data_IF_773957266137
#
_entry.id   IF_773957266137
#
_cell.length_a   1.000
_cell.length_b   1.000
_cell.length_c   1.000
_cell.angle_alpha   90.00
_cell.angle_beta   90.00
_cell.angle_gamma   90.00
#
_symmetry.space_group_name_H-M   'P 1'
#
loop_
_entity.id
_entity.type
_entity.pdbx_description
1 polymer ?
#
# COMPACT_ATOMS: atom_id res chain seq x y z
N UNK A 1 3.28 -6.31 0.83
CA UNK A 1 4.62 -6.50 2.07
C UNK A 1 3.50 -6.74 3.34
N UNK A 2 2.85 -5.28 3.79
CA UNK A 2 2.20 -5.10 5.17
C UNK A 2 1.10 -6.43 5.26
N UNK A 3 0.15 -6.27 3.92
CA UNK A 3 -1.13 -7.04 4.83
C UNK A 3 -1.08 -8.33 4.82
N UNK A 4 0.41 -9.35 4.12
CA UNK A 4 0.80 -10.63 4.59
C UNK A 4 1.24 -11.07 6.14
N UNK A 5 2.21 -9.67 6.73
CA UNK A 5 2.30 -9.59 7.93
C UNK A 5 0.79 -9.41 8.90
N UNK A 6 -0.08 -8.56 8.49
CA UNK A 6 -1.48 -8.33 9.46
C UNK A 6 -1.72 -9.75 9.35
N UNK A 7 -1.87 -10.59 8.14
CA UNK A 7 -2.17 -11.54 8.14
C UNK A 7 -1.69 -13.02 9.29
N UNK A 8 -0.64 -12.85 9.35
CA UNK A 8 -0.11 -13.52 10.53
C UNK A 8 -0.08 -13.24 11.44
N UNK A 9 -0.38 -11.72 11.97
CA UNK A 9 -0.71 -11.18 13.19
C UNK A 9 -2.19 -11.90 13.25
N UNK A 10 -3.18 -11.60 12.39
CA UNK A 10 -4.87 -12.74 12.72
C UNK A 10 -4.38 -13.50 13.18
N UNK A 11 -3.86 -14.63 12.26
CA UNK A 11 -3.53 -15.92 12.64
C UNK A 11 -2.78 -16.57 13.90
N UNK A 12 -1.60 -15.74 14.34
CA UNK A 12 -1.43 -15.86 15.85
C UNK A 12 -1.98 -15.32 16.84
N UNK A 13 -3.07 -14.66 16.61
CA UNK A 13 -4.27 -14.31 17.56
C UNK A 13 -5.14 -14.37 17.23
N UNK A 14 -5.70 -15.91 16.84
CA UNK A 14 -6.43 -16.54 16.13
C UNK A 14 -7.74 -15.53 16.07
N UNK A 15 -7.66 -15.05 15.37
CA UNK A 15 -8.74 -13.68 14.97
C UNK A 15 -8.73 -13.64 13.16
N UNK A 16 -9.85 -13.73 12.92
CA UNK A 16 -10.32 -13.77 11.32
C UNK A 16 -9.90 -12.39 10.86
N UNK A 17 -9.39 -11.84 9.41
CA UNK A 17 -8.53 -10.61 8.78
C UNK A 17 -9.69 -10.42 8.32
N UNK A 18 -10.42 -9.24 8.47
CA UNK A 18 -11.01 -8.64 7.34
C UNK A 18 -10.07 -7.58 6.37
N UNK A 19 -10.35 -8.57 4.98
CA UNK A 19 -9.82 -8.13 4.21
C UNK A 19 -10.33 -6.43 3.96
N UNK A 20 -9.32 -5.65 3.92
CA UNK A 20 -9.47 -4.00 3.67
C UNK A 20 -10.02 -3.81 2.61
N UNK A 21 -10.35 -2.59 2.00
CA UNK A 21 -10.87 -1.99 0.73
C UNK A 21 -9.71 -1.17 0.89
N UNK A 22 -9.14 -0.64 -1.00
CA UNK A 22 -8.67 -0.26 -1.46
C UNK A 22 -9.37 0.97 -2.27
N UNK A 23 -7.76 1.76 -2.66
CA UNK A 23 -8.32 3.18 -3.51
C UNK A 23 -6.54 3.85 -3.12
N UNK A 24 -6.62 4.89 -4.39
CA UNK A 24 -5.49 5.39 -4.49
C UNK A 24 -4.19 5.27 -4.19
N UNK A 25 -3.68 3.83 -4.47
CA UNK A 25 -2.23 2.45 -4.12
C UNK A 25 -2.54 2.35 -2.63
N UNK A 26 -3.83 2.88 -1.65
CA UNK A 26 -3.93 2.05 -0.33
C UNK A 26 -5.10 1.17 -0.03
N UNK A 27 -4.63 0.52 0.92
CA UNK A 27 -4.85 -0.37 1.33
C UNK A 27 -5.64 -0.18 2.92
N UNK A 28 -7.05 0.06 3.37
CA UNK A 28 -7.60 0.26 4.09
C UNK A 28 -9.24 0.51 4.66
N UNK A 29 -9.83 0.60 5.94
CA UNK A 29 -11.07 0.45 5.83
C UNK A 29 -12.08 1.68 5.27
N UNK A 30 -11.28 2.54 4.83
CA UNK A 30 -12.01 3.72 4.11
C UNK A 30 -11.60 3.66 2.81
N UNK A 31 -11.22 2.46 1.91
CA UNK A 31 -10.87 2.75 1.04
C UNK A 31 -12.22 3.13 0.36
N UNK A 32 -12.68 3.18 -1.27
CA UNK A 32 -13.68 3.40 -2.12
C UNK A 32 -14.18 1.97 -2.74
N UNK A 33 -12.97 1.09 -2.95
CA UNK A 33 -13.30 -0.33 -3.90
C UNK A 33 -12.81 -0.80 -2.57
N UNK A 34 -13.73 -2.49 -3.17
CA UNK A 34 -13.46 -3.55 -2.29
C UNK A 34 -11.80 -4.13 -2.75
N UNK A 35 -11.37 -5.08 -1.76
CA UNK A 35 -10.40 -6.07 -1.87
C UNK A 35 -10.16 -6.54 -3.36
N UNK A 36 -11.03 -6.89 -4.05
CA UNK A 36 -10.94 -7.77 -5.00
C UNK A 36 -10.60 -6.71 -6.51
N UNK A 37 -11.30 -5.58 -6.17
CA UNK A 37 -10.60 -4.08 -7.14
C UNK A 37 -9.68 -4.34 -7.89
N UNK A 38 -8.69 -4.60 -6.53
CA UNK A 38 -7.14 -4.41 -6.71
C UNK A 38 -6.37 -5.72 -6.82
N UNK A 39 -7.14 -6.92 -5.74
CA UNK A 39 -6.19 -7.90 -5.68
C UNK A 39 -6.99 -9.35 -6.05
N UNK A 40 -6.07 -10.07 -6.54
CA UNK A 40 -6.90 -11.83 -6.75
C UNK A 40 -7.51 -12.27 -5.30
N UNK A 41 -8.53 -12.40 -5.07
CA UNK A 41 -9.35 -13.16 -4.10
C UNK A 41 -8.54 -14.79 -3.69
N UNK A 42 -8.41 -15.26 -5.31
CA UNK A 42 -7.88 -16.84 -5.25
C UNK A 42 -6.39 -16.88 -4.39
N UNK A 43 -5.90 -16.19 -5.40
CA UNK A 43 -4.24 -16.08 -5.06
C UNK A 43 -3.82 -15.53 -2.96
N UNK A 44 -4.76 -15.03 -2.52
CA UNK A 44 -4.37 -13.84 -0.67
C UNK A 44 -5.04 -15.85 -0.67
N UNK A 45 -6.83 -15.52 -0.84
CA UNK A 45 -7.01 -17.01 0.06
C UNK A 45 -6.30 -18.44 -0.08
N UNK A 46 -5.21 -18.42 -0.68
CA UNK A 46 -4.39 -19.99 -0.54
C UNK A 46 -3.02 -19.32 -0.01
N UNK A 47 -3.02 -17.94 -0.09
CA UNK A 47 -1.85 -17.49 1.10
C UNK A 47 -2.52 -17.67 2.79
N UNK A 48 -3.62 -17.17 2.62
CA UNK A 48 -4.76 -17.82 4.11
C UNK A 48 -4.61 -18.48 4.49
N UNK A 49 -4.97 -19.87 3.58
CA UNK A 49 -4.55 -21.07 3.86
C UNK A 49 -3.57 -21.72 4.57
N UNK A 50 -2.74 -21.10 4.06
CA UNK A 50 -1.46 -21.47 4.35
C UNK A 50 -0.95 -20.99 5.52
N UNK A 51 -1.34 -19.89 5.78
CA UNK A 51 -0.83 -19.35 7.41
C UNK A 51 -2.09 -19.80 8.35
N UNK A 52 -3.11 -19.87 8.27
CA UNK A 52 -3.94 -20.27 9.16
C UNK A 52 -4.12 -21.68 9.09
N UNK A 53 -3.71 -22.48 8.34
CA UNK A 53 -3.97 -23.73 8.44
C UNK A 53 -5.30 -24.48 8.10
N UNK A 54 -6.47 -23.44 7.76
CA UNK A 54 -7.69 -23.77 7.70
C UNK A 54 -8.03 -23.09 6.97
N UNK A 55 -9.87 -23.54 6.12
CA UNK A 55 -10.30 -23.01 5.31
C UNK A 55 -11.14 -21.45 5.25
N UNK A 56 -10.97 -21.01 6.79
CA UNK A 56 -11.84 -19.47 6.85
C UNK A 56 -10.88 -18.95 7.79
N UNK A 57 -9.81 -18.48 7.23
CA UNK A 57 -8.97 -17.07 7.87
C UNK A 57 -9.61 -15.88 7.72
N UNK A 58 -10.10 -15.31 6.72
CA UNK A 58 -10.56 -14.19 6.08
C UNK A 58 -11.73 -14.01 5.18
N UNK A 59 -12.43 -12.79 5.91
CA UNK A 59 -13.94 -12.11 5.43
C UNK A 59 -13.64 -11.00 4.61
N UNK A 60 -14.48 -10.46 3.96
CA UNK A 60 -14.56 -9.04 3.11
C UNK A 60 -14.98 -7.90 3.96
N UNK A 61 -14.51 -7.29 4.12
CA UNK A 61 -14.74 -6.14 4.81
C UNK A 61 -16.43 -5.49 4.83
N UNK A 62 -17.45 -5.54 3.55
CA UNK A 62 -18.81 -5.62 3.45
C UNK A 62 -19.22 -6.70 4.31
N UNK A 63 -18.88 -7.83 4.10
CA UNK A 63 -19.31 -8.97 5.05
C UNK A 63 -19.41 -8.54 6.14
N UNK A 64 -18.34 -7.82 6.94
CA UNK A 64 -18.19 -7.64 8.06
C UNK A 64 -18.87 -6.80 8.53
N UNK A 65 -19.42 -6.09 7.81
CA UNK A 65 -19.92 -4.78 7.88
C UNK A 65 -21.47 -4.79 8.31
N UNK A 66 -22.18 -6.24 7.32
CA UNK A 66 -23.28 -6.95 7.47
C UNK A 66 -22.99 -7.58 8.81
N UNK A 67 -21.96 -8.24 9.09
CA UNK A 67 -22.28 -8.90 10.63
C UNK A 67 -21.90 -8.10 11.63
N UNK A 68 -21.48 -6.75 11.40
CA UNK A 68 -21.88 -5.76 12.35
C UNK A 68 -23.21 -5.64 12.70
N UNK A 69 -23.66 -4.87 11.91
CA UNK A 69 -24.97 -4.30 11.71
C UNK A 69 -26.32 -5.63 12.13
N UNK A 70 -25.92 -7.05 12.30
CA UNK A 70 -26.67 -7.82 12.28
C UNK A 70 -26.64 -7.87 13.27
N UNK A 71 -26.26 -7.55 14.07
CA UNK A 71 -25.46 -8.32 15.59
C UNK A 71 -26.32 -7.40 16.61
N UNK A 72 -27.39 -8.72 17.68
CA UNK A 72 -28.23 -7.77 18.68
C UNK A 72 -27.50 -7.05 19.81
N UNK A 73 -26.40 -7.60 19.59
CA UNK A 73 -25.26 -6.55 20.73
C UNK A 73 -24.15 -5.99 20.20
N UNK A 74 -23.97 -4.72 19.96
CA UNK A 74 -23.10 -3.78 19.67
C UNK A 74 -21.75 -4.20 20.10
N UNK A 75 -20.66 -5.12 18.68
CA UNK A 75 -19.53 -5.78 19.13
C UNK A 75 -18.68 -4.38 19.69
N UNK A 76 -17.74 -4.78 21.06
CA UNK A 76 -16.54 -4.29 20.95
C UNK A 76 -15.63 -3.92 20.15
N UNK A 77 -14.91 -2.92 19.86
CA UNK A 77 -13.71 -2.65 19.31
C UNK A 77 -12.80 -2.11 20.10
N UNK A 78 -11.61 -2.36 19.79
CA UNK A 78 -10.27 -1.87 20.17
C UNK A 78 -9.46 -1.51 19.12
N UNK A 79 -8.96 0.16 19.24
CA UNK A 79 -8.01 0.30 18.47
C UNK A 79 -6.44 -0.08 18.90
N UNK A 80 -5.53 -0.01 18.15
CA UNK A 80 -4.70 -0.80 17.83
C UNK A 80 -3.21 -0.04 17.25
N UNK A 81 -2.77 0.89 17.42
CA UNK A 81 -1.56 1.67 16.37
C UNK A 81 0.14 0.68 16.45
N UNK A 82 0.67 0.78 15.67
CA UNK A 82 1.89 0.22 15.39
C UNK A 82 2.47 1.16 14.49
N UNK A 83 3.32 1.81 15.15
CA UNK A 83 4.38 2.58 14.65
C UNK A 83 5.69 2.92 14.96
N UNK A 84 6.47 3.40 14.63
CA UNK A 84 8.03 2.94 14.67
C UNK A 84 8.20 4.04 15.74
N UNK A 85 8.89 3.62 16.58
CA UNK A 85 10.44 4.44 17.90
C UNK A 85 10.48 5.69 17.33
N UNK A 86 10.31 7.13 17.62
CA UNK A 86 10.73 8.30 17.36
C UNK A 86 11.14 8.74 18.84
N UNK A 87 12.52 9.62 18.64
CA UNK A 87 12.56 10.74 19.88
C UNK A 87 11.38 11.26 20.29
N UNK A 88 10.16 12.02 19.75
CA UNK A 88 9.19 12.27 19.60
C UNK A 88 7.82 11.18 19.93
N UNK A 89 6.95 11.77 20.85
CA UNK A 89 5.49 10.70 20.74
C UNK A 89 5.22 11.01 19.80
N UNK A 90 3.90 10.27 19.11
CA UNK A 90 3.12 10.44 18.25
C UNK A 90 2.49 11.73 18.79
N UNK A 91 2.31 12.83 17.41
CA UNK A 91 1.23 13.55 17.99
C UNK A 91 0.00 13.25 18.19
N UNK A 92 -0.82 13.27 19.41
CA UNK A 92 -1.96 13.12 20.09
C UNK A 92 -2.01 11.70 20.89
N UNK A 93 -1.00 11.22 20.89
CA UNK A 93 -1.05 9.92 21.54
C UNK A 93 -0.70 10.65 23.49
N UNK A 94 -1.98 10.36 24.45
CA UNK A 94 -2.12 11.08 25.30
C UNK A 94 -2.34 9.35 26.68
N UNK A 95 -1.46 8.79 26.76
CA UNK A 95 -0.74 7.19 27.30
C UNK A 95 0.28 7.25 28.15
N UNK A 96 -0.38 6.19 29.46
CA UNK A 96 0.64 5.61 30.09
C UNK A 96 1.60 4.70 29.59
N UNK A 97 2.63 4.77 29.85
CA UNK A 97 3.94 3.74 29.43
C UNK A 97 3.48 2.08 30.34
N UNK A 98 2.87 1.62 29.40
CA UNK A 98 2.75 -0.07 30.82
C UNK A 98 4.27 -0.82 30.29
N UNK A 99 4.48 -0.78 29.52
CA UNK A 99 5.89 -1.82 29.45
C UNK A 99 7.19 -1.20 28.27
N UNK A 100 8.32 -1.74 28.54
CA UNK A 100 9.54 -1.91 27.20
C UNK A 100 10.07 -2.87 27.25
N UNK A 101 9.50 -4.11 26.48
CA UNK A 101 10.40 -5.14 26.57
C UNK A 101 10.93 -5.35 25.33
N UNK A 102 12.29 -6.04 24.96
CA UNK A 102 12.66 -6.12 23.60
C UNK A 102 12.97 -4.92 22.83
N UNK A 103 12.54 -4.02 23.27
CA UNK A 103 13.10 -2.87 22.66
C UNK A 103 11.58 -1.99 22.10
N UNK A 104 10.14 -3.06 22.97
CA UNK A 104 8.94 -2.29 21.93
C UNK A 104 8.29 -1.77 23.40
N UNK A 105 8.25 -0.22 22.82
CA UNK A 105 7.33 0.24 24.24
C UNK A 105 5.71 0.33 23.86
N UNK A 106 4.96 -0.08 24.36
CA UNK A 106 3.69 -0.64 24.24
C UNK A 106 2.61 0.82 25.78
N UNK A 107 2.14 1.67 25.15
CA UNK A 107 1.51 2.47 25.86
C UNK A 107 -0.36 2.31 25.72
N UNK A 108 -0.98 2.91 26.04
CA UNK A 108 -2.41 2.67 26.71
C UNK A 108 -2.79 4.11 27.32
N UNK A 109 -3.95 4.82 26.23
CA UNK A 109 -4.49 6.02 26.13
C UNK A 109 -5.17 5.82 27.16
N UNK A 110 -5.62 7.50 27.61
CA UNK A 110 -6.28 7.88 28.96
C UNK A 110 -7.46 7.57 29.01
N UNK A 111 -7.60 8.31 27.57
CA UNK A 111 -9.20 8.12 26.64
C UNK A 111 -9.36 7.61 25.71
N UNK A 112 -11.02 7.28 25.49
CA UNK A 112 -10.74 6.48 24.28
C UNK A 112 -10.86 7.95 23.32
N UNK A 113 -10.25 7.40 21.95
CA UNK A 113 -10.10 8.08 20.84
C UNK A 113 -11.61 8.94 20.63
N UNK A 114 -11.24 10.79 20.49
CA UNK A 114 -12.10 11.48 20.05
C UNK A 114 -12.49 11.37 18.10
N UNK A 115 -13.00 11.49 17.86
CA UNK A 115 -13.56 11.45 16.00
C UNK A 115 -12.36 12.10 15.46
N UNK A 116 -11.95 13.50 16.35
CA UNK A 116 -11.85 14.31 15.03
C UNK A 116 -9.78 13.62 15.51
N UNK A 117 -9.73 13.13 16.14
CA UNK A 117 -8.07 13.02 16.62
C UNK A 117 -7.15 12.67 15.16
N UNK A 118 -5.74 13.67 15.79
CA UNK A 118 -4.87 13.69 14.18
C UNK A 118 -4.25 11.55 13.55
N UNK A 119 -4.60 10.95 14.57
CA UNK A 119 -4.19 9.83 14.26
C UNK A 119 -5.48 9.03 13.74
N UNK A 120 -6.62 9.31 13.53
CA UNK A 120 -7.27 8.72 12.94
C UNK A 120 -7.72 9.87 11.32
N UNK A 121 -7.04 10.40 10.72
CA UNK A 121 -7.22 11.41 9.94
C UNK A 121 -7.55 10.44 8.48
N UNK A 122 -6.93 9.23 8.26
CA UNK A 122 -7.04 8.58 7.12
C UNK A 122 -8.32 7.49 7.13
N UNK A 123 -8.80 7.46 8.93
CA UNK A 123 -9.64 6.53 9.36
C UNK A 123 -11.32 7.34 9.71
N UNK A 124 -11.50 8.55 9.29
CA UNK A 124 -12.95 9.21 9.95
C UNK A 124 -13.78 8.46 9.15
N UNK A 125 -13.58 7.86 8.40
CA UNK A 125 -14.97 6.79 7.78
C UNK A 125 -15.40 5.63 8.83
N UNK A 126 -14.42 5.16 9.99
CA UNK A 126 -14.82 4.28 10.64
C UNK A 126 -16.30 4.31 11.61
N UNK A 127 -16.50 5.73 12.13
CA UNK A 127 -17.43 6.45 12.79
C UNK A 127 -18.82 6.22 11.61
N UNK A 128 -18.85 6.64 10.89
CA UNK A 128 -20.29 6.49 9.95
C UNK A 128 -19.99 4.78 9.53
N UNK A 129 -18.87 3.73 9.08
CA UNK A 129 -18.97 3.19 8.49
C UNK A 129 -19.66 1.40 9.00
N UNK A 130 -19.10 1.51 10.42
CA UNK A 130 -19.26 0.68 11.81
C UNK A 130 -20.12 1.55 12.63
N UNK A 131 -20.94 2.13 12.49
CA UNK A 131 -22.06 2.95 13.83
C UNK A 131 -22.33 2.52 14.84
N UNK A 132 -22.58 0.94 14.48
CA UNK A 132 -22.80 0.29 15.73
C UNK A 132 -21.86 -0.83 16.45
N UNK A 133 -20.90 -0.24 16.24
CA UNK A 133 -19.65 -0.75 16.47
C UNK A 133 -19.28 0.09 17.91
N UNK A 134 -19.04 -0.70 19.30
CA UNK A 134 -18.75 0.69 20.38
C UNK A 134 -17.09 0.18 20.29
N UNK A 135 -16.71 1.51 20.49
CA UNK A 135 -14.88 1.87 20.32
C UNK A 135 -14.64 2.98 21.34
N UNK A 136 -15.74 2.72 22.19
CA UNK A 136 -15.69 3.71 23.45
C UNK A 136 -15.70 2.99 24.83
N UNK A 137 -15.29 1.36 24.24
CA UNK A 137 -15.50 1.00 26.00
C UNK A 137 -14.12 0.49 26.18
N UNK A 138 -12.89 0.49 25.06
CA UNK A 138 -11.29 0.22 24.66
C UNK A 138 -10.65 1.51 24.84
N UNK A 139 -9.84 1.57 25.32
CA UNK A 139 -8.82 2.98 25.40
C UNK A 139 -7.87 1.83 23.88
N UNK A 140 -7.57 2.97 23.21
CA UNK A 140 -6.60 2.70 22.13
C UNK A 140 -5.08 2.18 22.88
N UNK A 141 -4.52 1.20 21.71
CA UNK A 141 -3.21 0.67 22.66
C UNK A 141 -2.25 0.92 21.43
N UNK A 142 -1.40 1.61 21.86
CA UNK A 142 -0.09 1.72 20.69
C UNK A 142 1.24 1.28 21.48
N UNK A 143 2.04 0.21 19.97
CA UNK A 143 2.81 -0.41 20.19
C UNK A 143 4.32 0.03 19.39
N UNK A 144 4.79 0.84 19.87
CA UNK A 144 6.14 1.53 19.27
C UNK A 144 7.53 0.85 19.38
N UNK A 145 8.12 0.49 17.90
CA UNK A 145 8.91 -0.74 17.44
C UNK A 145 9.91 0.22 16.99
N UNK A 146 11.07 -0.80 17.65
CA UNK A 146 12.52 -0.38 17.22
C UNK A 146 13.14 0.42 16.04
N UNK A 147 13.66 1.50 15.17
CA UNK A 147 14.15 1.94 14.01
C UNK A 147 15.11 0.78 13.73
N UNK A 148 15.12 0.43 12.49
CA UNK A 148 16.06 -0.56 12.58
C UNK A 148 17.65 0.00 12.43
N UNK A 149 18.74 -0.73 13.17
CA UNK A 149 19.76 -0.20 13.61
C UNK A 149 20.20 -0.21 15.02
N UNK A 150 19.22 -0.95 15.79
CA UNK A 150 19.52 -1.57 17.22
C UNK A 150 19.91 -3.18 16.67
N UNK A 151 20.82 -3.83 17.79
CA UNK A 151 21.17 -4.99 17.60
C UNK A 151 19.72 -5.65 18.18
N UNK A 152 19.32 -6.53 16.76
CA UNK A 152 18.20 -7.29 17.02
C UNK A 152 18.35 -8.48 17.87
N UNK A 153 17.51 -7.90 19.45
CA UNK A 153 17.19 -8.95 20.64
C UNK A 153 15.80 -9.80 20.18
N UNK A 154 15.74 -10.55 20.10
CA UNK A 154 14.20 -11.70 20.08
C UNK A 154 13.38 -10.75 18.53
N UNK A 155 12.51 -12.18 18.36
CA UNK A 155 11.57 -12.16 17.20
C UNK A 155 10.34 -11.53 17.78
N UNK A 156 10.44 -10.14 17.00
CA UNK A 156 9.69 -9.19 17.44
C UNK A 156 8.26 -9.07 17.27
N UNK A 157 7.64 -9.99 16.53
CA UNK A 157 6.43 -10.46 16.08
C UNK A 157 5.99 -11.63 17.52
N UNK A 158 6.47 -12.69 17.62
CA UNK A 158 6.38 -13.22 18.86
C UNK A 158 6.14 -12.57 19.85
N UNK A 159 6.93 -11.35 20.27
CA UNK A 159 6.71 -10.43 21.38
C UNK A 159 5.82 -9.56 21.66
N UNK A 160 5.25 -8.98 19.88
CA UNK A 160 3.86 -8.65 19.79
C UNK A 160 3.05 -9.16 20.36
N UNK A 161 2.84 -10.39 19.74
CA UNK A 161 1.51 -11.31 20.24
C UNK A 161 1.02 -11.77 21.62
N UNK A 162 2.97 -11.72 21.82
CA UNK A 162 2.69 -11.79 23.53
C UNK A 162 2.13 -10.72 24.57
N UNK A 163 2.54 -9.67 23.67
CA UNK A 163 1.98 -8.06 24.75
C UNK A 163 0.61 -8.16 24.33
N UNK A 164 0.59 -7.94 22.54
CA UNK A 164 -1.54 -7.91 23.15
C UNK A 164 -2.30 -9.35 23.66
N UNK A 165 -1.28 -10.19 23.96
CA UNK A 165 -2.73 -11.42 24.81
C UNK A 165 -2.30 -11.27 26.36
N UNK A 166 -1.41 -10.27 26.88
CA UNK A 166 -1.33 -9.66 27.72
C UNK A 166 -2.37 -9.55 28.92
N UNK A 167 -2.63 -9.89 30.15
CA UNK A 167 -4.01 -9.81 30.71
C UNK A 167 -4.11 -7.68 31.14
N UNK A 168 -2.53 -7.54 32.08
CA UNK A 168 -2.13 -6.48 32.32
C UNK A 168 -2.86 -5.50 31.19
N UNK A 169 -2.13 -5.36 30.40
CA UNK A 169 -2.70 -4.24 29.13
C UNK A 169 -3.99 -4.39 28.78
N UNK A 170 -4.60 -5.64 28.54
CA UNK A 170 -6.09 -5.81 28.29
C UNK A 170 -6.51 -4.92 29.29
N UNK A 171 -6.28 -5.49 31.13
CA UNK A 171 -7.03 -4.17 31.77
C UNK A 171 -7.11 -2.98 32.21
N UNK A 172 -5.52 -2.58 31.94
CA UNK A 172 -5.65 -1.17 31.73
C UNK A 172 -6.15 -0.41 30.54
N UNK A 173 -6.81 -1.09 29.28
CA UNK A 173 -7.08 -1.04 28.03
C UNK A 173 -8.71 -0.80 28.49
N UNK A 174 -9.30 -1.03 29.39
CA UNK A 174 -11.19 -0.95 29.94
C UNK A 174 -11.05 0.29 30.50
N UNK A 175 -12.32 1.19 29.44
CA UNK A 175 -12.04 2.49 30.04
C UNK A 175 -13.01 3.26 31.17
N UNK A 176 -13.38 1.77 32.44
CA UNK A 176 -13.53 2.23 33.57
C UNK A 176 -12.90 1.91 34.83
N UNK A 177 -11.15 1.70 34.92
CA UNK A 177 -10.54 2.03 35.49
C UNK A 177 -10.02 3.53 35.77
N UNK A 178 -10.64 4.46 35.53
CA UNK A 178 -10.65 5.81 36.22
C UNK A 178 -11.39 5.77 36.61
N UNK A 179 -12.18 5.85 37.09
CA UNK A 179 -13.55 5.80 38.33
C UNK A 179 -12.47 5.00 39.52
N UNK A 180 -11.76 4.28 39.52
CA UNK A 180 -11.28 3.99 40.80
C UNK A 180 -10.06 5.16 40.72
N UNK A 181 -9.85 6.31 41.18
CA UNK A 181 -9.10 7.02 41.69
C UNK A 181 -8.53 6.34 43.30
N UNK A 182 -7.16 6.12 43.40
CA UNK A 182 -6.52 5.98 44.36
C UNK A 182 -6.88 4.10 44.65
N UNK A 183 -5.66 3.53 44.86
CA UNK A 183 -5.51 2.38 45.31
C UNK A 183 -4.93 3.04 46.31
N UNK A 184 -5.90 2.82 47.64
CA UNK A 184 -5.20 3.57 49.51
C UNK A 184 -4.20 2.49 49.28
N UNK A 185 -2.79 2.84 50.04
CA UNK A 185 -1.93 2.02 50.51
C UNK A 185 -2.45 1.10 51.56
N UNK A 186 -3.78 0.89 52.11
CA UNK A 186 -4.45 0.47 53.10
C UNK A 186 -4.51 -1.14 52.65
N UNK A 187 -4.90 -1.25 51.33
CA UNK A 187 -5.41 -2.63 50.99
C UNK A 187 -4.15 -4.18 50.90
N UNK A 188 -3.88 -4.23 51.71
CA UNK A 188 -2.87 -4.90 51.95
C UNK A 188 -3.01 -5.79 53.11
N UNK A 189 -4.57 -5.80 53.18
CA UNK A 189 -4.88 -6.49 54.60
C UNK A 189 -6.20 -7.88 53.80
N UNK A 190 -6.73 -8.63 54.40
CA UNK A 190 -7.39 -9.77 53.93
C UNK A 190 -8.62 -9.72 54.24
N UNK A 191 -9.59 -10.56 52.66
CA UNK A 191 -10.68 -11.15 53.18
C UNK A 191 -11.23 -10.15 53.14
N UNK A 192 -12.01 -10.59 51.67
CA UNK A 192 -13.84 -10.06 51.63
C UNK A 192 -14.12 -10.44 49.85
N UNK A 193 -14.50 -11.42 49.51
CA UNK A 193 -14.99 -11.88 48.11
C UNK A 193 -16.28 -11.86 48.39
N UNK A 194 -16.65 -10.72 48.14
CA UNK A 194 -18.16 -10.08 47.80
C UNK A 194 -18.57 -8.73 46.73
N UNK A 195 -18.57 -8.95 45.67
CA UNK A 195 -19.25 -7.78 44.60
C UNK A 195 -18.24 -8.07 43.62
N UNK A 196 -16.94 -8.30 43.18
CA UNK A 196 -16.48 -8.15 41.86
C UNK A 196 -16.63 -9.03 41.08
N UNK A 197 -17.83 -10.19 41.14
CA UNK A 197 -17.60 -11.33 40.18
C UNK A 197 -18.64 -11.15 39.12
N UNK A 198 -19.05 -9.88 38.78
CA UNK A 198 -20.07 -9.94 37.72
C UNK A 198 -19.88 -8.61 36.71
N UNK A 199 -18.70 -7.93 36.63
CA UNK A 199 -18.32 -7.44 35.18
C UNK A 199 -17.23 -7.97 34.33
N UNK A 200 -18.02 -8.95 33.48
CA UNK A 200 -17.19 -9.80 32.66
C UNK A 200 -16.53 -8.83 31.67
N UNK A 201 -14.90 -8.73 31.49
CA UNK A 201 -13.55 -8.41 31.10
C UNK A 201 -14.21 -8.66 29.96
N UNK A 202 -15.25 -7.80 29.40
CA UNK A 202 -15.55 -8.16 27.70
C UNK A 202 -14.33 -7.98 26.80
N UNK A 203 -13.16 -8.94 26.42
CA UNK A 203 -12.37 -8.89 25.30
C UNK A 203 -12.72 -8.50 24.73
N UNK A 204 -12.02 -7.22 23.86
CA UNK A 204 -12.37 -7.07 22.62
C UNK A 204 -12.67 -7.52 21.39
N UNK A 205 -13.74 -7.89 20.75
CA UNK A 205 -14.43 -8.58 19.54
C UNK A 205 -13.80 -8.07 18.63
N UNK A 206 -13.48 -6.94 18.12
CA UNK A 206 -12.89 -6.53 17.26
C UNK A 206 -11.03 -5.45 17.20
N UNK A 207 -10.60 -6.26 16.78
CA UNK A 207 -9.52 -4.95 16.68
C UNK A 207 -9.38 -4.30 15.72
N UNK A 208 -9.13 -2.98 15.65
CA UNK A 208 -9.11 -2.16 14.30
C UNK A 208 -7.46 -1.68 14.60
N UNK A 209 -6.73 -2.20 13.41
CA UNK A 209 -5.21 -2.07 13.02
C UNK A 209 -4.50 -1.29 12.65
N UNK A 210 -3.85 -0.06 13.32
CA UNK A 210 -3.57 1.05 12.33
C UNK A 210 -1.80 0.48 12.43
N UNK A 211 -1.59 0.82 10.74
CA UNK A 211 -0.16 0.71 10.89
C UNK A 211 0.54 1.49 10.02
N UNK A 212 1.85 2.37 10.37
CA UNK A 212 2.33 3.26 9.86
C UNK A 212 4.09 2.57 9.71
N UNK A 213 4.33 1.49 9.06
CA UNK A 213 5.27 0.91 9.43
C UNK A 213 6.14 0.47 7.94
N UNK A 214 7.17 0.91 8.09
CA UNK A 214 8.10 0.57 6.82
C UNK A 214 8.68 -0.96 6.84
N UNK A 215 8.55 -1.36 8.14
CA UNK A 215 9.02 -2.58 8.05
C UNK A 215 8.35 -3.52 9.03
N UNK A 216 7.51 -4.25 8.92
CA UNK A 216 6.44 -5.03 10.16
C UNK A 216 7.22 -6.40 10.45
N UNK A 217 7.84 -6.24 12.25
CA UNK A 217 8.56 -6.88 12.67
C UNK A 217 8.04 -8.82 12.50
N UNK A 218 6.97 -9.41 11.59
CA UNK A 218 7.01 -10.40 11.44
C UNK A 218 7.97 -10.67 10.68
N UNK A 219 8.84 -11.49 11.26
CA UNK A 219 9.73 -12.09 9.91
C UNK A 219 8.78 -13.52 8.89
N UNK A 220 8.57 -12.66 7.68
CA UNK A 220 8.72 -13.66 6.51
C UNK A 220 9.49 -15.50 6.76
N UNK A 221 8.93 -15.71 7.34
CA UNK A 221 9.84 -17.38 7.53
C UNK A 221 8.92 -18.32 6.44
N UNK A 222 8.53 -17.58 5.45
CA UNK A 222 7.81 -18.57 4.53
C UNK A 222 8.55 -17.88 2.67
N UNK A 223 9.67 -18.75 2.21
CA UNK A 223 10.26 -19.00 0.98
C UNK A 223 9.15 -18.01 -0.18
N UNK A 224 8.09 -17.64 0.23
CA UNK A 224 7.00 -17.05 -0.80
C UNK A 224 7.13 -15.76 -0.69
N UNK A 225 7.70 -14.99 -1.98
CA UNK A 225 8.19 -13.23 -2.11
C UNK A 225 6.70 -13.38 -3.00
N UNK A 226 5.50 -12.75 -2.29
CA UNK A 226 4.71 -12.39 -3.54
C UNK A 226 3.41 -11.38 -2.39
N UNK A 227 3.43 -10.57 -2.24
CA UNK A 227 2.06 -9.95 -2.11
C UNK A 227 0.95 -10.42 -2.85
N UNK A 228 -0.54 -10.25 -2.33
CA UNK A 228 -1.02 -10.74 -3.15
C UNK A 228 -1.33 -10.17 -4.79
N UNK A 229 -1.42 -11.35 -5.62
CA UNK A 229 -1.59 -11.10 -7.06
C UNK A 229 -2.48 -9.93 -7.15
N UNK A 230 -2.40 -8.98 -8.35
CA UNK A 230 -2.89 -8.25 -8.93
C UNK A 230 -4.43 -8.99 -9.36
N UNK A 231 -5.49 -8.25 -9.48
CA UNK A 231 -6.91 -8.86 -9.98
C UNK A 231 -6.95 -8.82 -11.53
N UNK A 232 -7.69 -10.33 -11.91
CA UNK A 232 -7.56 -10.82 -13.03
C UNK A 232 -7.65 -9.50 -14.39
N UNK A 233 -9.29 -8.73 -14.09
CA UNK A 233 -9.18 -7.44 -14.54
C UNK A 233 -8.23 -6.52 -15.14
N UNK A 234 -7.30 -6.14 -13.91
CA UNK A 234 -6.20 -5.19 -14.14
C UNK A 234 -4.89 -6.00 -15.08
N UNK A 235 -4.79 -7.10 -14.83
CA UNK A 235 -4.01 -8.02 -15.54
C UNK A 235 -4.09 -8.28 -16.81
N UNK A 236 -5.57 -8.22 -17.51
CA UNK A 236 -5.83 -8.24 -18.38
C UNK A 236 -5.80 -7.19 -19.46
N UNK A 237 -6.02 -6.05 -18.84
CA UNK A 237 -6.14 -4.31 -18.98
C UNK A 237 -5.06 -4.65 -19.19
N UNK A 238 -4.02 -4.63 -18.36
CA UNK A 238 -2.46 -4.45 -18.77
C UNK A 238 -2.16 -5.03 -19.64
N UNK A 239 -2.28 -6.33 -20.49
CA UNK A 239 -2.01 -7.22 -21.59
C UNK A 239 -2.65 -6.87 -22.72
N UNK A 240 -4.31 -6.30 -22.24
CA UNK A 240 -4.38 -6.06 -23.83
C UNK A 240 -3.74 -4.20 -23.93
N UNK A 241 -3.33 -3.34 -22.93
CA UNK A 241 -2.30 -1.96 -23.40
C UNK A 241 -1.26 -1.98 -24.14
N UNK A 242 -0.57 -3.23 -23.71
CA UNK A 242 0.98 -3.75 -24.40
C UNK A 242 1.35 -5.10 -25.77
N UNK A 243 -0.07 -5.53 -25.53
CA UNK A 243 -0.56 -6.51 -26.51
C UNK A 243 0.45 -5.93 -28.10
N UNK A 244 0.06 -4.73 -28.44
CA UNK A 244 0.56 -4.25 -29.99
C UNK A 244 1.82 -3.40 -29.97
N UNK A 245 2.22 -3.46 -28.82
CA UNK A 245 3.90 -3.14 -28.40
C UNK A 245 5.14 -3.97 -27.74
N UNK A 246 4.58 -5.43 -27.98
CA UNK A 246 5.29 -6.19 -27.47
C UNK A 246 6.66 -6.68 -28.70
N UNK A 247 7.77 -6.99 -28.81
CA UNK A 247 8.49 -6.08 -27.56
C UNK A 247 8.86 -4.90 -27.48
N UNK A 248 8.79 -4.47 -26.14
CA UNK A 248 9.12 -3.02 -25.61
C UNK A 248 10.15 -2.53 -24.58
N UNK A 249 10.74 -1.73 -24.43
CA UNK A 249 11.20 -0.78 -23.36
C UNK A 249 10.21 -0.10 -22.27
N UNK A 250 10.49 -0.46 -20.82
CA UNK A 250 9.47 0.12 -20.10
C UNK A 250 10.72 1.17 -19.29
N UNK A 251 9.70 2.29 -18.99
CA UNK A 251 11.07 3.46 -18.44
C UNK A 251 10.13 3.36 -17.05
N UNK A 252 10.50 3.48 -16.15
CA UNK A 252 10.01 3.89 -14.64
C UNK A 252 10.53 4.83 -14.39
N UNK A 253 10.09 6.50 -14.33
CA UNK A 253 10.89 7.47 -13.53
C UNK A 253 9.85 8.04 -13.22
N UNK A 254 10.36 8.50 -12.00
CA UNK A 254 10.04 9.09 -10.94
C UNK A 254 10.11 10.44 -10.22
N UNK A 255 10.09 11.12 -10.66
CA UNK A 255 10.83 13.18 -10.42
C UNK A 255 10.77 13.24 -8.93
N UNK A 256 9.86 12.98 -8.80
CA UNK A 256 9.00 13.45 -7.31
C UNK A 256 10.66 13.42 -6.25
N UNK A 257 11.33 13.40 -6.18
CA UNK A 257 12.84 13.35 -5.59
C UNK A 257 14.01 13.79 -5.81
N UNK A 258 13.71 13.79 -7.06
CA UNK A 258 15.00 14.77 -7.69
C UNK A 258 15.26 16.27 -8.16
N UNK A 259 16.24 16.48 -7.63
CA UNK A 259 16.16 18.08 -7.30
C UNK A 259 15.81 18.23 -8.32
N UNK A 260 14.99 19.70 -8.61
CA UNK A 260 14.46 20.31 -9.91
C UNK A 260 15.67 20.73 -10.75
N UNK A 261 16.94 21.26 -10.28
CA UNK A 261 17.48 21.39 -11.06
C UNK A 261 18.63 20.60 -12.09
N UNK A 262 18.30 19.31 -11.74
CA UNK A 262 19.16 17.74 -11.92
C UNK A 262 18.08 17.51 -13.06
N UNK A 263 17.07 17.33 -13.32
CA UNK A 263 16.19 16.95 -13.99
C UNK A 263 16.26 17.08 -15.61
N UNK A 264 17.15 18.09 -16.35
CA UNK A 264 17.49 18.06 -17.14
C UNK A 264 18.91 16.99 -17.75
N UNK A 265 19.14 17.22 -16.92
CA UNK A 265 20.96 16.44 -17.00
C UNK A 265 20.08 14.68 -17.10
N UNK A 266 19.50 14.96 -16.18
CA UNK A 266 18.88 13.33 -16.21
C UNK A 266 17.76 12.93 -16.63
N UNK A 267 17.26 14.12 -17.86
CA UNK A 267 16.49 13.84 -18.67
C UNK A 267 17.59 13.56 -19.43
N UNK A 268 18.68 13.82 -20.17
CA UNK A 268 19.64 13.49 -20.85
C UNK A 268 20.30 12.30 -21.02
N UNK A 269 20.55 12.24 -19.45
CA UNK A 269 21.28 10.62 -19.14
C UNK A 269 20.24 9.39 -19.63
N UNK A 270 18.75 9.43 -19.21
CA UNK A 270 18.36 8.58 -19.65
C UNK A 270 18.00 8.41 -21.38
N UNK A 271 18.49 9.73 -22.31
CA UNK A 271 18.29 9.65 -23.70
C UNK A 271 19.23 8.47 -23.78
N UNK A 272 20.48 8.99 -23.48
CA UNK A 272 22.12 8.23 -23.61
C UNK A 272 22.14 6.49 -23.28
N UNK A 273 21.43 6.54 -21.83
CA UNK A 273 21.53 5.00 -21.95
C UNK A 273 20.10 4.55 -22.79
N UNK A 274 19.16 4.80 -23.50
CA UNK A 274 17.59 3.96 -24.17
C UNK A 274 18.74 4.26 -25.79
N UNK A 275 19.69 5.04 -26.00
CA UNK A 275 20.03 5.11 -27.03
C UNK A 275 21.35 4.30 -27.34
N UNK A 276 21.91 3.98 -26.08
CA UNK A 276 23.31 2.97 -26.33
C UNK A 276 22.19 1.00 -26.11
N UNK A 277 21.46 1.02 -25.41
CA UNK A 277 20.50 -0.21 -25.12
C UNK A 277 20.11 -0.62 -26.79
N UNK A 278 19.07 0.62 -27.03
CA UNK A 278 18.91 0.43 -28.74
C UNK A 278 19.60 0.37 -29.58
N UNK A 279 21.04 0.69 -29.58
CA UNK A 279 21.83 0.58 -30.63
C UNK A 279 22.43 -1.11 -30.76
N UNK A 280 22.10 -1.86 -29.51
CA UNK A 280 22.58 -3.22 -29.51
C UNK A 280 21.91 -3.97 -30.04
N UNK A 281 21.96 -4.58 -32.04
CA UNK A 281 20.96 -5.42 -32.03
C UNK A 281 20.14 -6.42 -31.71
N UNK A 282 21.23 -6.96 -30.55
CA UNK A 282 21.08 -8.06 -30.03
C UNK A 282 19.50 -7.63 -28.85
N UNK A 283 19.69 -6.62 -27.98
CA UNK A 283 18.78 -6.40 -27.26
C UNK A 283 17.56 -5.49 -27.94
N UNK A 284 18.02 -4.99 -28.73
CA UNK A 284 16.83 -3.92 -29.56
C UNK A 284 16.21 -4.74 -30.70
N UNK A 285 16.05 -6.15 -31.09
CA UNK A 285 15.54 -6.97 -32.08
C UNK A 285 13.95 -7.00 -32.19
N UNK A 286 13.09 -6.36 -32.91
CA UNK A 286 11.91 -6.45 -33.21
C UNK A 286 11.43 -5.33 -31.87
N UNK A 287 12.18 -4.73 -30.79
CA UNK A 287 11.43 -3.65 -30.38
C UNK A 287 11.08 -1.72 -31.23
N UNK A 288 9.72 -1.52 -30.68
CA UNK A 288 9.59 -0.84 -31.74
C UNK A 288 9.07 0.21 -30.86
N UNK A 289 8.41 0.12 -29.71
CA UNK A 289 8.15 1.05 -28.37
C UNK A 289 8.98 1.12 -27.53
N UNK A 290 8.66 2.06 -26.94
CA UNK A 290 9.01 2.54 -25.61
C UNK A 290 8.15 3.32 -24.71
N UNK A 291 7.22 2.68 -23.63
CA UNK A 291 6.61 2.89 -22.66
C UNK A 291 7.29 3.56 -21.39
N UNK A 292 7.04 5.27 -21.39
CA UNK A 292 7.32 5.72 -20.36
C UNK A 292 6.19 5.75 -19.17
N UNK A 293 6.25 5.30 -18.01
CA UNK A 293 5.79 4.87 -16.69
C UNK A 293 6.64 6.32 -16.10
N UNK A 294 5.37 7.38 -16.02
CA UNK A 294 6.46 8.55 -15.12
C UNK A 294 5.42 9.23 -14.25
N UNK A 295 5.92 9.90 -13.28
CA UNK A 295 4.58 10.68 -12.69
C UNK A 295 4.14 12.32 -12.94
N UNK A 296 4.69 12.43 -14.34
CA UNK A 296 4.24 13.56 -15.16
C UNK A 296 3.61 13.04 -16.34
N UNK A 297 2.08 13.66 -16.73
CA UNK A 297 1.50 13.37 -17.89
C UNK A 297 2.35 13.57 -19.20
N UNK A 298 2.60 12.37 -20.07
CA UNK A 298 3.37 12.81 -21.38
C UNK A 298 2.52 14.12 -22.27
N UNK A 299 0.87 13.91 -22.58
CA UNK A 299 0.25 14.48 -23.14
C UNK A 299 0.14 16.33 -22.56
N UNK A 300 0.48 17.59 -23.08
CA UNK A 300 0.39 18.66 -22.64
C UNK A 300 -1.15 19.17 -23.50
N UNK A 301 -2.08 18.78 -23.85
CA UNK A 301 -3.12 19.23 -24.80
C UNK A 301 -3.68 20.16 -24.04
N UNK A 302 -3.91 21.46 -24.15
CA UNK A 302 -4.20 22.54 -23.80
C UNK A 302 -5.60 22.87 -23.01
N UNK A 303 -6.33 21.35 -23.39
CA UNK A 303 -7.72 21.81 -23.20
C UNK A 303 -8.49 20.93 -21.97
N UNK A 304 -8.33 20.12 -21.72
CA UNK A 304 -8.40 19.33 -20.28
C UNK A 304 -7.41 19.26 -19.46
N UNK A 305 -7.24 19.59 -17.84
CA UNK A 305 -6.78 19.47 -16.57
C UNK A 305 -6.13 20.75 -16.20
N UNK A 306 -6.68 21.36 -15.56
CA UNK A 306 -6.29 22.34 -14.98
C UNK A 306 -6.26 21.40 -13.34
N UNK A 307 -6.71 20.34 -13.56
CA UNK A 307 -7.64 19.08 -12.47
C UNK A 307 -6.18 17.79 -12.09
N UNK A 308 -5.74 17.80 -13.17
CA UNK A 308 -5.05 16.03 -13.60
C UNK A 308 -3.45 16.31 -13.84
N UNK A 309 -2.79 17.44 -13.62
CA UNK A 309 -1.19 16.87 -14.04
C UNK A 309 -0.75 16.33 -13.06
N UNK A 310 -1.36 15.91 -11.93
CA UNK A 310 -0.47 15.28 -10.76
C UNK A 310 -1.39 13.74 -10.91
N UNK A 311 -0.38 12.58 -11.21
CA UNK A 311 -0.69 10.95 -11.67
C UNK A 311 -0.27 10.37 -10.17
N UNK A 312 0.61 11.23 -8.87
CA UNK A 312 0.93 10.47 -8.08
C UNK A 312 0.52 11.11 -6.83
N UNK A 313 -0.23 10.90 -5.71
CA UNK A 313 -0.36 11.84 -4.59
C UNK A 313 0.68 12.53 -4.03
N UNK A 314 2.19 11.50 -3.97
CA UNK A 314 3.40 12.81 -3.39
C UNK A 314 3.98 13.26 -4.13
N UNK A 315 3.41 13.70 -6.05
CA UNK A 315 3.96 14.66 -6.60
C UNK A 315 3.33 16.19 -6.56
N UNK A 316 3.43 16.78 -5.43
CA UNK A 316 2.94 17.85 -4.62
C UNK A 316 3.47 19.38 -5.58
N UNK A 317 4.62 19.33 -6.41
CA UNK A 317 4.99 21.00 -6.97
C UNK A 317 5.65 20.25 -8.39
N UNK A 318 5.06 20.58 -9.57
CA UNK A 318 5.56 20.52 -10.35
C UNK A 318 6.16 22.31 -11.27
N UNK A 319 7.33 22.03 -11.25
CA UNK A 319 8.25 23.31 -11.79
C UNK A 319 8.66 23.18 -13.13
N UNK A 320 8.99 24.17 -13.54
CA UNK A 320 9.18 24.70 -15.04
C UNK A 320 10.31 23.39 -15.76
N UNK A 321 11.46 22.71 -14.85
CA UNK A 321 12.42 21.87 -15.16
C UNK A 321 12.08 20.61 -15.15
N UNK A 322 10.40 19.95 -14.48
CA UNK A 322 9.54 19.04 -14.79
C UNK A 322 9.37 19.13 -16.00
N UNK A 323 8.66 19.83 -16.78
CA UNK A 323 8.14 19.84 -17.68
C UNK A 323 9.48 19.84 -19.07
N UNK A 324 10.46 20.93 -18.76
CA UNK A 324 11.61 20.72 -19.39
C UNK A 324 12.41 19.13 -19.57
N UNK A 325 12.70 18.35 -18.84
CA UNK A 325 12.68 16.81 -18.91
C UNK A 325 12.02 16.52 -19.42
N UNK A 326 10.59 16.62 -19.51
CA UNK A 326 9.99 15.51 -20.44
C UNK A 326 9.62 15.63 -21.74
N UNK A 327 9.81 17.38 -21.47
CA UNK A 327 9.71 17.68 -23.36
C UNK A 327 11.66 17.12 -23.99
N UNK A 328 12.56 17.29 -22.71
CA UNK A 328 14.07 16.64 -23.51
C UNK A 328 13.80 15.64 -24.34
N UNK A 329 12.85 14.14 -23.34
CA UNK A 329 12.98 13.11 -23.50
C UNK A 329 11.69 13.04 -24.96
N UNK A 330 10.49 13.49 -25.04
CA UNK A 330 9.67 13.92 -26.39
C UNK A 330 11.02 14.44 -27.89
N UNK A 331 11.58 15.22 -27.30
CA UNK A 331 12.27 15.51 -28.50
C UNK A 331 13.13 14.50 -29.23
N UNK A 332 13.36 13.41 -27.50
CA UNK A 332 14.33 12.55 -28.70
C UNK A 332 14.21 11.62 -29.39
N UNK A 333 12.48 11.21 -29.61
CA UNK A 333 11.62 10.75 -30.07
C UNK A 333 11.14 11.48 -31.47
N UNK A 334 11.28 12.34 -31.46
CA UNK A 334 10.99 13.07 -32.28
C UNK A 334 11.55 13.53 -33.68
N UNK A 335 11.11 14.18 -34.71
CA UNK A 335 11.87 13.92 -36.23
C UNK A 335 13.59 14.32 -35.73
N UNK A 336 14.44 14.03 -35.99
CA UNK A 336 15.79 14.35 -36.48
C UNK A 336 16.34 13.79 -34.13
N UNK A 337 15.65 13.44 -33.79
CA UNK A 337 16.37 12.96 -32.53
C UNK A 337 16.77 11.88 -32.45
N UNK A 338 17.99 11.15 -31.73
CA UNK A 338 18.46 9.85 -31.56
C UNK A 338 17.73 8.79 -31.33
N UNK A 339 16.32 8.85 -31.22
CA UNK A 339 15.52 7.73 -30.71
C UNK A 339 14.39 7.85 -31.96
N UNK A 340 14.25 8.40 -32.76
CA UNK A 340 13.27 8.74 -34.05
C UNK A 340 12.86 7.36 -34.42
N UNK A 341 12.97 6.23 -34.49
CA UNK A 341 13.10 4.94 -34.88
C UNK A 341 12.48 4.46 -34.28
N UNK A 342 12.06 4.58 -33.40
CA UNK A 342 11.10 4.20 -31.80
C UNK A 342 10.01 4.91 -31.19
N UNK A 343 8.74 4.15 -30.96
CA UNK A 343 7.52 4.83 -31.17
C UNK A 343 7.24 5.73 -29.42
N UNK A 344 7.64 6.71 -28.81
CA UNK A 344 7.19 6.93 -27.43
C UNK A 344 6.07 6.84 -26.83
N UNK A 345 5.28 5.91 -26.15
CA UNK A 345 3.59 5.71 -25.62
C UNK A 345 3.71 5.88 -24.02
N UNK A 346 2.57 5.69 -23.50
CA UNK A 346 2.64 5.79 -21.95
C UNK A 346 1.32 5.09 -21.84
N UNK A 347 0.53 4.92 -20.72
CA UNK A 347 -0.41 4.86 -20.07
C UNK A 347 -1.58 5.50 -20.63
N UNK A 348 -1.41 6.62 -20.28
CA UNK A 348 -2.51 7.24 -21.11
C UNK A 348 -2.87 8.17 -22.34
N UNK A 349 -1.43 7.37 -22.94
CA UNK A 349 -1.78 7.36 -24.62
C UNK A 349 -2.33 6.71 -25.24
N UNK A 350 -2.29 5.20 -24.34
CA UNK A 350 -2.60 3.93 -24.40
C UNK A 350 -4.07 4.02 -24.30
N UNK A 351 -4.80 4.20 -23.09
CA UNK A 351 -6.12 4.60 -23.04
C UNK A 351 -7.01 5.40 -23.92
N UNK A 352 -6.10 6.54 -24.19
CA UNK A 352 -6.63 7.18 -25.49
C UNK A 352 -7.05 6.69 -26.62
N UNK A 353 -5.58 5.44 -27.07
CA UNK A 353 -6.02 5.35 -28.35
C UNK A 353 -7.18 4.14 -27.73
N UNK A 354 -7.31 3.22 -27.31
CA UNK A 354 -8.40 2.36 -26.66
C UNK A 354 -9.34 3.04 -26.93
N UNK A 355 -10.07 4.13 -26.44
CA UNK A 355 -11.29 4.72 -26.18
C UNK A 355 -11.35 5.10 -27.92
N UNK A 356 -10.28 5.69 -28.30
CA UNK A 356 -10.83 6.29 -29.96
C UNK A 356 -11.36 5.23 -30.99
N UNK A 357 -10.40 3.94 -30.40
CA UNK A 357 -10.72 2.96 -30.95
C UNK A 357 -12.16 1.82 -30.46
N UNK A 358 -12.30 2.08 -29.34
CA UNK A 358 -13.85 1.53 -29.16
C UNK A 358 -14.88 2.37 -30.11
N UNK A 359 -14.75 4.22 -29.63
CA UNK A 359 -15.49 4.68 -30.05
C UNK A 359 -16.02 4.58 -31.49
N UNK A 360 -14.96 4.27 -32.41
CA UNK A 360 -14.89 4.02 -34.09
C UNK A 360 -15.45 2.58 -34.48
N UNK A 361 -15.32 1.65 -33.46
CA UNK A 361 -16.46 0.88 -33.69
C UNK A 361 -17.66 0.97 -32.76
N UNK A 362 -18.48 1.91 -32.71
CA UNK A 362 -19.24 2.34 -31.72
C UNK A 362 -19.93 1.91 -30.72
N UNK A 363 -18.81 1.28 -30.16
CA UNK A 363 -19.22 0.78 -28.82
C UNK A 363 -18.31 1.59 -27.52
N UNK A 364 -19.21 1.76 -26.45
CA UNK A 364 -18.71 2.19 -25.50
C UNK A 364 -17.21 1.64 -24.75
N UNK A 365 -16.40 2.76 -24.73
CA UNK A 365 -15.48 2.23 -23.72
C UNK A 365 -15.72 1.87 -22.46
N UNK A 366 -16.34 0.57 -22.19
CA UNK A 366 -16.48 -0.44 -20.57
C UNK A 366 -15.69 -1.07 -20.66
N UNK A 367 -15.01 -0.82 -19.67
CA UNK A 367 -13.39 -2.13 -19.32
C UNK A 367 -14.58 -2.99 -18.71
N UNK A 368 -14.29 -3.96 -19.12
CA UNK A 368 -15.16 -5.45 -18.34
C UNK A 368 -14.89 -5.11 -16.93
N UNK A 369 -16.05 -4.98 -16.33
CA UNK A 369 -15.74 -5.20 -14.59
C UNK A 369 -16.03 -3.87 -13.86
N UNK A 370 -16.52 -2.76 -14.66
CA UNK A 370 -17.01 -1.26 -14.26
C UNK A 370 -17.77 -1.62 -12.93
N UNK A 371 -17.67 -1.58 -12.27
CA UNK A 371 -18.64 -1.32 -11.00
C UNK A 371 -19.93 -0.33 -11.04
N UNK A 372 -21.21 -0.63 -10.47
CA UNK A 372 -22.52 0.30 -10.45
C UNK A 372 -22.02 2.17 -10.79
N UNK A 373 -20.86 2.85 -10.58
CA UNK A 373 -20.49 3.56 -10.58
C UNK A 373 -19.45 4.08 -11.40
N UNK A 374 -18.69 3.12 -12.47
CA UNK A 374 -18.07 3.49 -13.79
C UNK A 374 -16.63 4.43 -13.53
N UNK A 375 -15.80 4.08 -12.19
CA UNK A 375 -14.85 5.01 -11.93
C UNK A 375 -13.70 4.62 -11.43
N UNK A 376 -13.25 3.25 -11.43
CA UNK A 376 -12.49 2.20 -10.90
C UNK A 376 -11.13 2.69 -11.97
N UNK A 377 -11.41 3.17 -13.12
CA UNK A 377 -9.82 4.01 -13.89
C UNK A 377 -9.65 5.21 -13.75
N UNK A 378 -10.59 6.24 -12.92
CA UNK A 378 -10.31 6.95 -12.30
C UNK A 378 -9.46 7.46 -11.08
N UNK A 379 -9.04 6.17 -10.62
CA UNK A 379 -8.50 5.61 -9.62
C UNK A 379 -6.58 5.77 -9.35
N UNK A 380 -6.14 7.17 -9.41
CA UNK A 380 -4.26 7.03 -9.30
C UNK A 380 -3.63 5.66 -9.79
N UNK A 381 -4.13 5.07 -7.93
CA UNK A 381 -4.10 3.83 -7.86
C UNK A 381 -3.67 2.69 -9.07
N UNK A 382 -4.73 2.69 -9.88
CA UNK A 382 -5.37 1.78 -10.50
C UNK A 382 -3.65 2.16 -11.75
N UNK A 383 -3.90 3.02 -12.10
CA UNK A 383 -3.00 3.89 -13.19
C UNK A 383 -1.91 3.61 -12.17
N UNK A 384 -1.12 3.69 -11.08
CA UNK A 384 0.42 3.05 -10.97
C UNK A 384 0.35 1.96 -10.77
N UNK A 385 -0.69 0.58 -10.19
CA UNK A 385 -0.78 -0.86 -10.45
C UNK A 385 -0.52 -0.99 -11.94
N UNK A 386 -0.94 -0.59 -13.12
CA UNK A 386 -1.02 -0.62 -14.57
C UNK A 386 0.68 -0.70 -15.07
N UNK A 387 1.28 0.56 -14.66
CA UNK A 387 2.62 1.02 -15.02
C UNK A 387 3.46 -0.32 -14.46
N UNK A 388 3.53 -0.40 -13.33
CA UNK A 388 4.18 -1.52 -12.54
C UNK A 388 3.93 -3.32 -13.40
N UNK A 389 2.76 -3.34 -14.12
CA UNK A 389 2.79 -4.88 -14.34
C UNK A 389 3.09 -4.80 -15.58
N UNK A 390 2.93 -3.51 -16.23
CA UNK A 390 3.17 -2.85 -17.76
C UNK A 390 5.40 -3.11 -17.28
N UNK A 391 5.87 -2.37 -16.68
CA UNK A 391 7.40 -2.34 -16.41
C UNK A 391 7.86 -4.23 -16.00
N UNK A 392 6.76 -4.80 -15.18
CA UNK A 392 7.20 -6.35 -14.65
C UNK A 392 7.33 -6.83 -16.17
N UNK A 393 6.27 -7.10 -17.05
CA UNK A 393 6.35 -7.54 -18.79
C UNK A 393 7.26 -6.31 -19.63
N UNK A 394 7.81 -5.77 -19.54
CA UNK A 394 8.58 -5.26 -20.33
C UNK A 394 9.48 -6.13 -21.01
N UNK A 395 10.49 -5.94 -22.21
CA UNK A 395 11.54 -7.19 -22.47
C UNK A 395 12.49 -6.07 -21.45
N UNK A 396 13.02 -4.63 -21.94
CA UNK A 396 14.04 -3.97 -20.92
C UNK A 396 13.67 -3.58 -20.30
N UNK A 397 14.17 -3.02 -18.98
CA UNK A 397 13.39 -2.66 -18.01
C UNK A 397 14.78 -1.02 -17.44
N UNK A 398 14.36 0.06 -17.79
CA UNK A 398 14.96 1.21 -17.21
C UNK A 398 14.36 2.21 -15.90
N UNK A 399 15.29 2.20 -14.96
CA UNK A 399 14.66 3.35 -14.22
C UNK A 399 16.28 4.36 -13.63
N UNK A 400 15.44 5.32 -12.84
CA UNK A 400 16.18 6.18 -12.22
C UNK A 400 17.55 5.76 -11.14
N UNK A 401 18.60 5.91 -11.15
CA UNK A 401 19.52 5.68 -10.35
C UNK A 401 19.26 6.38 -9.13
N UNK A 402 20.20 6.27 -8.08
CA UNK A 402 19.91 7.43 -7.07
C UNK A 402 20.26 8.72 -7.24
N UNK A 403 19.88 9.84 -7.14
CA UNK A 403 20.05 11.10 -8.17
C UNK A 403 19.46 11.38 -9.00
N UNK A 404 18.88 10.36 -9.84
CA UNK A 404 18.26 10.16 -10.75
C UNK A 404 16.95 9.95 -10.76
N UNK A 405 16.50 9.73 -9.53
CA UNK A 405 14.80 8.93 -9.72
C UNK A 405 14.64 8.59 -7.95
N UNK A 406 13.39 8.59 -7.62
CA UNK A 406 13.21 8.30 -6.48
C UNK A 406 13.54 6.37 -6.48
N UNK A 407 14.57 6.54 -5.30
CA UNK A 407 14.43 4.85 -4.64
C UNK A 407 12.88 4.43 -4.14
N UNK A 408 12.22 3.60 -4.52
CA UNK A 408 10.81 3.65 -4.16
C UNK A 408 10.89 1.37 -4.27
N UNK A 409 9.58 1.31 -3.52
CA UNK A 409 9.54 -0.25 -3.27
C UNK A 409 8.81 -0.44 -4.21
N UNK A 410 8.57 0.49 -5.05
CA UNK A 410 7.43 0.05 -6.20
C UNK A 410 8.69 -0.17 -7.28
N UNK A 411 9.30 0.58 -7.67
CA UNK A 411 10.87 -0.01 -8.55
C UNK A 411 11.48 -1.39 -8.09
N UNK A 412 11.88 -1.14 -6.72
CA UNK A 412 12.25 -2.53 -6.09
C UNK A 412 11.47 -3.65 -6.38
N UNK A 413 10.24 -3.54 -6.16
CA UNK A 413 9.41 -5.11 -6.78
C UNK A 413 9.14 -5.17 -8.08
N UNK A 414 8.85 -4.39 -9.16
CA UNK A 414 9.73 -4.61 -10.44
C UNK A 414 11.03 -5.23 -10.77
N UNK A 415 11.97 -4.50 -9.95
CA UNK A 415 13.80 -5.66 -10.13
C UNK A 415 13.58 -6.82 -9.39
N UNK A 416 12.82 -7.00 -8.50
CA UNK A 416 12.89 -8.04 -7.33
C UNK A 416 11.98 -9.01 -8.73
N UNK A 417 10.74 -9.32 -8.93
CA UNK A 417 9.93 -9.55 -9.90
C UNK A 417 10.74 -10.22 -11.07
N UNK A 418 11.69 -9.42 -11.78
CA UNK A 418 12.62 -9.27 -12.68
C UNK A 418 13.36 -10.27 -12.25
N UNK A 419 14.37 -10.38 -10.90
CA UNK A 419 15.53 -10.99 -10.42
C UNK A 419 15.20 -12.45 -10.63
N UNK A 420 13.82 -12.24 -9.60
CA UNK A 420 13.93 -13.66 -8.38
C UNK A 420 12.32 -15.20 -9.21
N UNK A 421 12.96 -15.04 -10.39
CA UNK A 421 12.06 -16.10 -11.12
C UNK A 421 10.99 -15.63 -12.06
N UNK A 422 10.51 -14.80 -11.46
CA UNK A 422 9.04 -14.16 -12.21
C UNK A 422 9.26 -14.02 -13.59
N UNK A 423 11.03 -13.07 -14.02
CA UNK A 423 11.39 -13.04 -15.07
C UNK A 423 11.39 -14.17 -16.57
N UNK A 424 11.89 -15.26 -15.74
CA UNK A 424 12.65 -16.22 -16.44
C UNK A 424 11.58 -16.33 -17.73
N UNK A 425 10.01 -15.92 -17.82
CA UNK A 425 9.47 -15.99 -18.99
C UNK A 425 9.57 -14.91 -20.21
N UNK A 426 10.37 -13.64 -19.51
CA UNK A 426 10.25 -12.56 -20.12
C UNK A 426 11.44 -12.53 -21.16
N UNK A 427 11.54 -11.91 -22.34
CA UNK A 427 12.48 -12.41 -23.19
C UNK A 427 13.22 -11.35 -23.12
N UNK A 428 14.75 -11.33 -22.83
CA UNK A 428 15.61 -10.55 -22.24
C UNK A 428 15.97 -9.94 -21.78
N UNK A 429 15.34 -10.27 -20.50
CA UNK A 429 15.07 -9.63 -19.17
C UNK A 429 16.28 -9.13 -18.43
N UNK A 430 16.41 -7.58 -18.84
CA UNK A 430 17.60 -7.16 -18.56
C UNK A 430 16.76 -5.44 -17.91
N UNK A 431 17.72 -5.49 -16.90
CA UNK A 431 17.20 -4.30 -15.88
C UNK A 431 18.81 -3.36 -16.02
N UNK A 432 17.88 -2.12 -16.16
CA UNK A 432 18.93 -0.69 -16.36
C UNK A 432 18.69 0.04 -15.55
N UNK A 433 19.87 1.20 -15.44
CA UNK A 433 19.90 2.37 -14.17
C UNK A 433 20.11 3.54 -14.99
N UNK A 434 19.65 4.58 -15.17
CA UNK A 434 20.73 5.68 -15.51
C UNK A 434 20.90 6.78 -14.49
N UNK A 435 21.69 7.30 -14.67
CA UNK A 435 21.86 8.73 -13.81
C UNK A 435 22.90 7.93 -12.95
#
# INVERSE_FOLDING_TARGET
MHLTQVLHLAAALNRTLVLPNVGKSRIGACGKWLFDAYYDLGSFAKQAREVFGVPRGTIMLDDFKTWVDMRPKAPAGQLVFFDESSTALPDGLDGTLVTAEDGLEVYVDHHPLAHDDTRLKNARCLKWKFNKMRTDTHHPVSLRLPTLGHPAAVNPGETLVRILQREDIAQMSIGNLQNFGMIPQDVLDFGKESHLETMATEDAEVLLVHWDLRHFPFSTLSTTPSGPDYSQNIRALANKLTKPHQPYVAIHWRMETVPPALLPDCAEALVDSLSILLADPSLAEGIRSVWLATDLALSSSSKLQKDSVQRSNTFKTVTSEHTEAIEIVKMAFGNGGPLEAWELTGLAQEIERMKRDAEAYGEEFVLEDEDDSGLLWEDSGIWGILDKIVAMQSALFVSGARGCGRVSSFTKQIVDFRTEGGGQNIPRNVVELFG
#
